data_IF_664810369345
#
_entry.id   IF_664810369345
#
_cell.length_a   1.000
_cell.length_b   1.000
_cell.length_c   1.000
_cell.angle_alpha   90.00
_cell.angle_beta   90.00
_cell.angle_gamma   90.00
#
_symmetry.space_group_name_H-M   'P 1'
#
loop_
_entity.id
_entity.type
_entity.pdbx_description
1 polymer ?
#
# COMPACT_ATOMS: atom_id res chain seq x y z
N UNK A 1 -28.82 38.90 -44.28
CA UNK A 1 -30.37 38.65 -44.49
C UNK A 1 -30.95 37.35 -45.22
N UNK A 2 -31.38 36.43 -44.84
CA UNK A 2 -32.14 36.16 -43.76
C UNK A 2 -31.67 35.30 -42.87
N UNK A 3 -32.16 35.32 -41.70
CA UNK A 3 -32.31 34.04 -40.84
C UNK A 3 -33.75 32.76 -41.25
N UNK A 4 -34.19 31.79 -40.65
CA UNK A 4 -35.15 31.01 -40.26
C UNK A 4 -34.91 30.29 -39.24
N UNK A 5 -35.41 30.68 -38.02
CA UNK A 5 -36.13 30.28 -37.12
C UNK A 5 -37.48 29.13 -37.15
N UNK A 6 -37.24 28.52 -37.00
CA UNK A 6 -38.56 27.55 -36.75
C UNK A 6 -38.41 25.69 -36.45
N UNK A 7 -38.43 25.72 -34.97
CA UNK A 7 -39.61 25.49 -34.67
C UNK A 7 -40.20 24.22 -34.88
N UNK A 8 -39.37 22.86 -34.06
CA UNK A 8 -40.36 21.67 -33.94
C UNK A 8 -40.22 21.15 -32.94
N UNK A 9 -40.77 21.02 -32.27
CA UNK A 9 -41.26 20.51 -31.05
C UNK A 9 -42.04 19.03 -30.79
N UNK A 10 -40.79 18.23 -30.37
CA UNK A 10 -41.47 16.66 -30.47
C UNK A 10 -41.87 16.64 -28.94
N UNK A 11 -43.35 16.79 -28.90
CA UNK A 11 -43.82 16.07 -27.30
C UNK A 11 -43.34 14.64 -27.17
N UNK A 12 -43.52 14.30 -25.56
CA UNK A 12 -43.71 12.91 -25.80
C UNK A 12 -42.39 11.63 -25.38
N UNK A 13 -42.22 11.60 -24.47
CA UNK A 13 -43.58 10.80 -22.89
C UNK A 13 -42.44 11.22 -21.89
N UNK A 14 -42.40 11.51 -20.85
CA UNK A 14 -42.12 11.64 -19.58
C UNK A 14 -43.49 10.74 -19.01
N UNK A 15 -42.93 9.67 -19.18
CA UNK A 15 -43.20 8.33 -17.85
C UNK A 15 -43.29 8.98 -16.62
N UNK A 16 -43.87 9.64 -16.13
CA UNK A 16 -44.52 9.59 -14.28
C UNK A 16 -44.90 8.46 -14.38
N UNK A 17 -43.83 7.34 -13.16
CA UNK A 17 -45.03 6.34 -12.45
C UNK A 17 -43.76 6.48 -10.90
N UNK A 18 -43.24 7.40 -10.50
CA UNK A 18 -44.03 7.50 -9.26
C UNK A 18 -43.26 6.74 -8.23
N UNK A 19 -42.80 7.11 -6.96
CA UNK A 19 -42.19 6.87 -5.51
C UNK A 19 -43.23 6.22 -4.90
N UNK A 20 -43.79 5.18 -4.60
CA UNK A 20 -45.12 5.21 -3.25
C UNK A 20 -44.46 4.06 -2.27
N UNK A 21 -44.19 4.66 -0.74
CA UNK A 21 -44.80 4.22 0.39
C UNK A 21 -43.28 3.81 0.96
N UNK A 22 -43.11 4.45 2.35
CA UNK A 22 -43.24 4.67 3.59
C UNK A 22 -43.88 2.73 3.97
N UNK A 23 -43.03 2.52 5.11
CA UNK A 23 -43.62 1.87 6.68
C UNK A 23 -42.35 1.45 7.30
N UNK A 24 -41.87 2.27 7.92
CA UNK A 24 -41.16 1.98 8.78
C UNK A 24 -42.42 1.24 10.42
N UNK A 25 -42.16 0.23 11.31
CA UNK A 25 -41.92 0.64 12.23
C UNK A 25 -40.51 0.41 13.56
N UNK A 26 -40.06 1.26 14.57
CA UNK A 26 -38.82 1.22 15.38
C UNK A 26 -39.09 0.20 16.25
N UNK A 27 -38.24 -0.84 16.84
CA UNK A 27 -38.41 -1.40 17.98
C UNK A 27 -37.65 -1.07 19.06
N UNK A 28 -37.84 -0.18 19.85
CA UNK A 28 -37.21 0.17 20.90
C UNK A 28 -36.93 -0.75 22.15
N UNK A 29 -35.81 -1.15 22.91
CA UNK A 29 -35.51 -1.76 23.88
C UNK A 29 -34.33 -1.38 24.36
N UNK A 30 -34.14 -0.82 25.39
CA UNK A 30 -33.00 -0.30 26.33
C UNK A 30 -33.37 -1.19 27.37
N UNK A 31 -31.75 -1.54 27.52
CA UNK A 31 -31.55 -2.14 29.15
C UNK A 31 -30.13 -1.61 29.36
N UNK A 32 -29.87 -0.30 30.67
CA UNK A 32 -28.40 -0.31 30.79
C UNK A 32 -28.22 -1.31 31.99
N UNK A 33 -27.18 -1.65 32.21
CA UNK A 33 -26.32 -1.25 33.47
C UNK A 33 -24.84 -1.88 32.88
N UNK A 34 -23.73 -1.06 33.47
CA UNK A 34 -23.19 -0.93 35.04
C UNK A 34 -22.71 -2.15 35.41
N UNK A 35 -20.99 -1.92 34.77
CA UNK A 35 -21.02 -2.76 36.19
C UNK A 35 -19.05 -1.99 35.90
N UNK A 36 -19.18 -1.29 36.71
CA UNK A 36 -17.24 -0.57 36.92
C UNK A 36 -16.63 -2.02 37.88
N UNK A 37 -15.69 -1.88 36.63
CA UNK A 37 -14.32 -2.52 36.98
C UNK A 37 -13.29 -1.85 37.28
N UNK A 38 -13.16 -0.87 38.33
CA UNK A 38 -12.21 -0.17 38.86
C UNK A 38 -10.78 -1.14 39.21
N UNK A 39 -9.88 -0.84 38.41
CA UNK A 39 -9.14 -2.31 38.66
C UNK A 39 -7.34 -1.46 38.55
N UNK A 40 -7.03 -0.82 39.20
CA UNK A 40 -5.75 -0.01 39.14
C UNK A 40 -4.90 -1.01 40.16
N UNK A 41 -4.04 -1.44 39.28
CA UNK A 41 -2.62 -1.83 39.68
C UNK A 41 -1.50 -1.37 38.82
N UNK A 42 -0.76 -0.61 39.47
CA UNK A 42 0.60 -0.56 38.49
C UNK A 42 1.37 -1.49 39.36
N UNK A 43 1.87 -2.12 38.04
CA UNK A 43 3.34 -3.11 38.20
C UNK A 43 4.32 -2.66 36.90
N UNK A 44 5.05 -1.74 36.95
CA UNK A 44 5.80 -1.71 36.51
C UNK A 44 6.74 -2.70 35.56
N UNK A 45 6.33 -3.15 34.33
CA UNK A 45 6.86 -4.09 33.17
C UNK A 45 7.57 -3.09 32.07
N UNK A 46 8.60 -2.64 32.64
CA UNK A 46 10.03 -1.99 31.43
C UNK A 46 9.84 -3.15 30.48
N UNK A 47 9.25 -4.00 29.60
CA UNK A 47 9.49 -4.63 28.78
C UNK A 47 10.02 -3.67 28.03
N UNK A 48 11.46 -3.19 27.82
CA UNK A 48 12.51 -2.64 26.53
C UNK A 48 12.44 -3.93 26.18
N UNK A 49 11.30 -3.54 24.43
CA UNK A 49 11.62 -4.34 23.40
C UNK A 49 13.01 -4.02 22.76
N UNK A 50 14.29 -3.51 23.83
CA UNK A 50 15.87 -4.06 22.79
C UNK A 50 16.05 -5.24 22.17
N UNK A 51 15.74 -5.32 21.03
CA UNK A 51 16.10 -6.35 20.03
C UNK A 51 17.66 -6.84 20.53
N UNK A 52 17.48 -8.07 21.12
CA UNK A 52 19.18 -8.12 21.25
C UNK A 52 19.20 -8.49 19.90
N UNK A 53 20.32 -7.47 19.03
CA UNK A 53 21.15 -7.53 17.87
C UNK A 53 22.15 -8.82 18.90
N UNK A 54 22.09 -9.89 19.08
CA UNK A 54 23.16 -10.67 19.44
C UNK A 54 22.33 -11.89 18.74
N UNK A 55 22.40 -12.01 17.57
CA UNK A 55 22.80 -13.24 16.83
C UNK A 55 23.89 -13.21 16.25
N UNK A 56 25.29 -13.53 17.06
CA UNK A 56 26.16 -13.86 16.12
C UNK A 56 25.40 -14.56 14.59
N UNK A 57 25.90 -13.64 13.60
CA UNK A 57 25.68 -13.91 12.35
C UNK A 57 27.21 -14.60 12.05
N UNK A 58 27.89 -15.68 11.64
CA UNK A 58 28.81 -15.93 11.18
C UNK A 58 28.98 -14.96 10.39
N UNK A 59 29.87 -14.04 10.37
CA UNK A 59 31.05 -13.41 9.53
C UNK A 59 31.36 -13.84 8.68
N UNK A 60 30.82 -14.32 7.63
CA UNK A 60 31.43 -15.40 6.50
C UNK A 60 32.68 -14.59 6.35
N UNK A 61 33.61 -15.06 6.85
CA UNK A 61 35.07 -14.70 7.01
C UNK A 61 35.43 -13.86 5.54
N UNK A 62 35.81 -12.62 6.16
CA UNK A 62 36.31 -11.39 5.46
C UNK A 62 37.75 -11.48 4.86
N UNK A 63 38.20 -13.06 4.75
CA UNK A 63 39.27 -13.19 3.90
C UNK A 63 40.07 -12.60 3.03
N UNK A 64 40.08 -11.36 2.78
CA UNK A 64 41.24 -10.76 1.72
C UNK A 64 41.64 -9.31 2.10
N UNK A 65 42.90 -9.27 2.88
CA UNK A 65 43.16 -7.85 3.18
C UNK A 65 43.97 -8.15 2.52
N UNK A 66 43.63 -7.82 0.92
CA UNK A 66 44.73 -7.84 -0.34
C UNK A 66 43.97 -6.21 -0.82
N UNK A 67 44.99 -5.36 -1.19
CA UNK A 67 44.88 -3.85 -1.61
C UNK A 67 43.85 -4.44 -3.30
N UNK A 68 42.73 -5.28 -3.32
CA UNK A 68 42.10 -5.44 -4.88
C UNK A 68 40.75 -3.78 -4.12
N UNK A 69 40.13 -3.28 -4.75
CA UNK A 69 38.90 -2.84 -4.54
C UNK A 69 37.79 -3.86 -4.02
N UNK A 70 36.89 -3.37 -3.36
CA UNK A 70 35.60 -4.76 -3.20
C UNK A 70 34.78 -4.67 -4.65
N UNK A 71 34.30 -6.06 -4.74
CA UNK A 71 33.60 -5.99 -6.19
C UNK A 71 31.97 -5.50 -5.93
N UNK A 72 32.46 -4.21 -6.74
CA UNK A 72 30.85 -3.25 -6.72
C UNK A 72 29.65 -4.12 -6.98
N UNK A 73 28.62 -4.41 -6.96
CA UNK A 73 27.55 -5.01 -6.72
C UNK A 73 26.93 -3.95 -7.74
N UNK A 74 27.22 -4.45 -8.74
CA UNK A 74 26.22 -4.22 -10.52
C UNK A 74 24.77 -4.37 -10.63
N UNK A 75 24.02 -5.00 -9.62
CA UNK A 75 23.09 -5.52 -9.95
C UNK A 75 21.99 -4.64 -9.00
N UNK A 76 22.72 -3.87 -8.21
CA UNK A 76 22.66 -2.65 -6.99
C UNK A 76 22.12 -1.30 -7.65
N UNK A 77 23.06 -0.88 -8.82
CA UNK A 77 22.86 0.11 -9.47
C UNK A 77 21.71 0.13 -10.54
N UNK A 78 22.15 -1.20 -11.05
CA UNK A 78 20.76 -1.08 -12.45
C UNK A 78 19.62 -1.39 -12.00
N UNK A 79 19.16 -1.71 -10.45
CA UNK A 79 17.92 -1.43 -9.29
C UNK A 79 17.71 -0.31 -9.42
N UNK A 80 18.58 0.21 -8.76
CA UNK A 80 17.94 2.17 -8.73
C UNK A 80 17.76 2.62 -9.92
N UNK A 81 18.46 2.40 -10.69
CA UNK A 81 18.35 3.36 -12.33
C UNK A 81 17.03 2.91 -12.78
N UNK A 82 16.38 1.34 -12.93
CA UNK A 82 15.18 0.80 -13.32
C UNK A 82 14.22 1.42 -12.54
N UNK A 83 13.98 1.36 -10.63
CA UNK A 83 13.23 1.97 -10.39
C UNK A 83 13.15 3.62 -10.32
N UNK A 84 14.10 4.21 -10.59
CA UNK A 84 14.02 5.67 -11.04
C UNK A 84 13.46 5.68 -12.61
N UNK A 85 13.24 4.89 -13.56
CA UNK A 85 13.09 4.95 -14.51
C UNK A 85 11.92 4.24 -14.86
N UNK A 86 12.19 3.44 -15.58
CA UNK A 86 11.18 1.85 -15.92
C UNK A 86 10.04 1.60 -14.79
N UNK A 87 10.56 1.83 -14.22
CA UNK A 87 9.04 1.24 -12.51
C UNK A 87 8.21 2.47 -11.96
N UNK A 88 9.00 3.72 -12.44
CA UNK A 88 8.48 4.79 -11.33
C UNK A 88 7.08 4.92 -11.57
N UNK A 89 6.03 4.15 -12.31
CA UNK A 89 4.48 3.92 -12.19
C UNK A 89 4.14 3.60 -11.00
N UNK A 90 4.87 1.93 -10.38
CA UNK A 90 4.82 1.46 -9.75
C UNK A 90 5.15 1.63 -8.59
N UNK A 91 6.18 2.27 -8.24
CA UNK A 91 6.85 2.65 -7.09
C UNK A 91 6.06 3.78 -6.57
N UNK A 92 5.41 4.72 -7.44
CA UNK A 92 4.29 5.85 -7.03
C UNK A 92 2.79 4.96 -6.33
N UNK A 93 2.59 3.70 -7.23
CA UNK A 93 1.24 2.99 -6.72
C UNK A 93 1.52 2.41 -5.23
N UNK A 94 2.74 1.90 -4.84
CA UNK A 94 3.19 1.35 -4.22
C UNK A 94 3.62 2.51 -2.96
N UNK A 95 3.69 3.66 -2.85
CA UNK A 95 3.85 4.41 -1.99
C UNK A 95 2.35 5.12 -1.65
N UNK A 96 1.85 5.29 -2.26
CA UNK A 96 0.12 5.35 -2.10
C UNK A 96 -0.69 4.44 -1.46
N UNK A 97 0.17 3.20 -1.48
CA UNK A 97 -0.51 2.26 -1.12
C UNK A 97 -0.07 2.56 0.60
N UNK A 98 1.06 2.71 0.92
CA UNK A 98 1.93 2.92 2.26
C UNK A 98 1.07 4.50 3.25
N UNK A 99 0.98 5.07 2.38
CA UNK A 99 -0.44 6.04 2.70
C UNK A 99 -1.49 5.55 3.29
N UNK A 100 -1.99 4.71 2.52
CA UNK A 100 -3.39 4.25 2.93
C UNK A 100 -3.21 3.62 3.58
N UNK A 101 -2.64 2.48 4.25
CA UNK A 101 -2.17 1.74 5.38
C UNK A 101 -2.13 2.22 6.26
N UNK A 102 -1.63 3.55 6.69
CA UNK A 102 -1.18 4.22 8.10
C UNK A 102 -2.90 4.46 8.61
N UNK A 103 -3.90 4.69 7.49
CA UNK A 103 -5.75 5.19 8.06
C UNK A 103 -6.26 3.69 8.74
N UNK A 104 -5.12 2.56 8.24
CA UNK A 104 -6.36 1.34 8.49
C UNK A 104 -5.96 0.74 9.78
N UNK A 105 -6.73 0.23 10.08
CA UNK A 105 -6.61 -0.52 11.86
C UNK A 105 -5.97 -1.85 11.71
N UNK A 106 -5.20 -1.81 12.36
CA UNK A 106 -3.93 -3.14 12.34
C UNK A 106 -4.10 -4.26 12.40
N UNK A 107 -5.40 -4.66 13.01
CA UNK A 107 -5.96 -5.73 13.44
C UNK A 107 -6.76 -6.26 12.13
N UNK A 108 -6.76 -5.54 11.03
CA UNK A 108 -7.14 -5.52 9.85
C UNK A 108 -5.71 -6.62 8.45
N UNK A 109 -4.36 -6.52 9.53
CA UNK A 109 -3.57 -6.79 8.57
C UNK A 109 -3.21 -6.08 7.13
N UNK A 110 -3.08 -4.73 6.92
CA UNK A 110 -3.49 -4.13 6.12
C UNK A 110 -1.47 -4.47 5.28
N UNK A 111 -1.92 -4.78 3.80
CA UNK A 111 -0.82 -4.98 2.71
C UNK A 111 -0.48 -4.33 1.74
N UNK A 112 0.87 -3.87 1.19
CA UNK A 112 1.08 -3.41 -0.26
C UNK A 112 1.81 -4.51 -0.79
N UNK A 113 1.36 -5.62 -0.65
CA UNK A 113 1.86 -7.17 -1.38
C UNK A 113 1.69 -6.78 -2.68
N UNK A 114 0.44 -6.80 -2.65
CA UNK A 114 0.26 -6.69 -4.55
C UNK A 114 0.86 -5.64 -5.70
N UNK A 115 1.41 -4.15 -4.69
CA UNK A 115 2.17 -2.92 -5.28
C UNK A 115 3.40 -3.79 -5.18
N UNK A 116 4.06 -4.35 -4.46
CA UNK A 116 5.31 -4.68 -3.45
C UNK A 116 5.99 -5.65 -5.64
N UNK A 117 5.21 -6.63 -5.19
CA UNK A 117 5.34 -7.61 -6.62
C UNK A 117 5.10 -7.22 -7.67
N UNK A 118 3.98 -6.01 -7.60
CA UNK A 118 4.54 -5.35 -9.24
C UNK A 118 5.62 -4.26 -9.43
N UNK A 119 6.65 -3.97 -8.05
CA UNK A 119 7.47 -3.63 -8.31
C UNK A 119 8.87 -4.42 -8.53
N UNK A 120 8.96 -5.60 -7.95
CA UNK A 120 9.85 -6.39 -8.14
C UNK A 120 9.71 -6.98 -9.05
N UNK A 121 8.92 -7.56 -9.72
CA UNK A 121 8.86 -7.96 -11.26
C UNK A 121 9.01 -6.85 -12.25
N UNK A 122 8.83 -5.76 -12.09
CA UNK A 122 9.03 -4.35 -12.98
C UNK A 122 10.60 -4.22 -12.84
N UNK A 123 11.03 -4.38 -11.68
CA UNK A 123 12.59 -4.18 -11.88
C UNK A 123 13.58 -5.54 -12.01
N UNK A 124 12.89 -7.12 -12.20
CA UNK A 124 13.76 -8.26 -12.55
C UNK A 124 13.67 -7.76 -14.02
N UNK A 125 12.48 -7.78 -14.75
CA UNK A 125 12.71 -7.74 -16.44
C UNK A 125 12.87 -6.17 -16.50
N UNK A 126 13.57 -5.14 -15.71
CA UNK A 126 14.36 -4.16 -16.38
C UNK A 126 15.91 -4.33 -16.33
N UNK A 127 16.33 -5.15 -15.32
CA UNK A 127 17.30 -5.53 -14.85
C UNK A 127 18.33 -6.51 -15.71
N UNK A 128 17.51 -7.53 -15.87
CA UNK A 128 17.51 -9.30 -16.46
C UNK A 128 18.28 -8.59 -17.90
N UNK A 129 18.63 -7.79 -18.82
CA UNK A 129 18.99 -7.89 -20.33
C UNK A 129 20.19 -6.97 -19.87
N UNK A 130 20.20 -6.07 -18.85
CA UNK A 130 21.44 -5.55 -18.60
C UNK A 130 22.78 -5.95 -17.65
N UNK A 131 21.96 -6.77 -16.66
CA UNK A 131 22.65 -7.49 -15.83
C UNK A 131 23.22 -8.81 -16.58
N UNK A 132 23.05 -9.55 -16.97
CA UNK A 132 23.51 -11.11 -17.95
C UNK A 132 24.39 -10.57 -18.71
N UNK A 133 24.67 -9.48 -19.42
CA UNK A 133 25.82 -9.48 -20.65
C UNK A 133 27.12 -9.16 -19.55
N UNK A 134 27.06 -8.25 -18.41
CA UNK A 134 27.97 -7.61 -18.17
C UNK A 134 28.65 -8.26 -16.59
N UNK A 135 27.85 -9.64 -16.36
CA UNK A 135 28.75 -10.34 -15.36
C UNK A 135 29.40 -11.41 -16.06
N UNK A 136 30.77 -11.68 -16.01
CA UNK A 136 31.75 -13.24 -16.18
C UNK A 136 31.99 -14.01 -15.69
#
# INVERSE_FOLDING_TARGET
MYSHSLSSRSSFSLFFFAPYWQSLPPLTNGVPSLLHGDGSRAGQGELSLVHPRSRSQPQCIVDSFTMASDPVDIKLDLEKECLATECAKKVQAYNACLERIKSVDPMKEPHCYNQYFDIIHCVDVCVDPKLWPTLK
#
